data_IF_530537314414
#
_entry.id   IF_530537314414
#
_cell.length_a   1.000
_cell.length_b   1.000
_cell.length_c   1.000
_cell.angle_alpha   90.00
_cell.angle_beta   90.00
_cell.angle_gamma   90.00
#
_symmetry.space_group_name_H-M   'P 1'
#
loop_
_entity.id
_entity.type
_entity.pdbx_description
1 polymer ?
#
# COMPACT_ATOMS: atom_id res chain seq x y z
N UNK A 1 24.41 12.58 -3.70
CA UNK A 1 25.04 11.53 -4.41
C UNK A 1 24.58 10.37 -5.40
N UNK A 2 23.83 9.87 -5.28
CA UNK A 2 23.82 8.48 -6.69
C UNK A 2 23.93 9.62 -7.86
N UNK A 3 22.99 10.40 -8.14
CA UNK A 3 22.90 11.32 -9.43
C UNK A 3 24.38 11.98 -9.81
N UNK A 4 25.04 12.89 -8.85
CA UNK A 4 26.76 13.02 -8.53
C UNK A 4 27.65 12.06 -8.90
N UNK A 5 27.58 10.41 -8.68
CA UNK A 5 28.56 9.81 -8.77
C UNK A 5 27.96 9.41 -10.29
N UNK A 6 26.87 10.14 -11.30
CA UNK A 6 26.24 10.02 -12.20
C UNK A 6 26.18 8.22 -12.74
N UNK A 7 25.21 7.03 -11.87
CA UNK A 7 24.83 6.17 -11.37
C UNK A 7 23.48 5.93 -12.61
N UNK A 8 22.42 7.07 -12.82
CA UNK A 8 22.04 6.91 -13.80
C UNK A 8 22.49 6.87 -15.44
N UNK A 9 23.56 6.98 -15.57
CA UNK A 9 24.02 7.08 -16.99
C UNK A 9 24.47 5.54 -17.05
N UNK A 10 24.71 4.82 -16.09
CA UNK A 10 25.64 3.61 -16.17
C UNK A 10 25.05 2.42 -16.49
N UNK A 11 23.56 2.37 -16.64
CA UNK A 11 22.73 1.66 -17.39
C UNK A 11 22.71 2.04 -19.17
N UNK A 12 22.23 2.93 -19.27
CA UNK A 12 22.46 3.71 -20.79
C UNK A 12 23.98 3.54 -21.47
N UNK A 13 24.95 3.96 -20.96
CA UNK A 13 26.33 3.89 -21.43
C UNK A 13 26.97 1.89 -21.66
N UNK A 14 26.10 0.97 -20.43
CA UNK A 14 26.47 -0.47 -20.81
C UNK A 14 25.76 -0.92 -22.07
N UNK A 15 24.54 -0.03 -22.10
CA UNK A 15 23.61 -1.09 -22.83
C UNK A 15 23.91 -0.61 -24.93
N UNK A 16 24.98 0.88 -24.42
CA UNK A 16 25.07 0.86 -25.74
C UNK A 16 26.58 0.46 -26.35
N UNK A 17 26.90 -0.37 -25.16
CA UNK A 17 28.57 -0.87 -25.50
C UNK A 17 27.98 -2.39 -25.36
N UNK A 18 26.83 -2.99 -25.18
CA UNK A 18 26.67 -4.37 -25.58
C UNK A 18 25.92 -4.33 -26.90
N UNK A 19 25.47 -3.14 -27.45
CA UNK A 19 24.88 -3.12 -28.55
C UNK A 19 25.83 -2.79 -30.05
N UNK A 20 26.81 -2.34 -29.28
CA UNK A 20 28.37 -2.02 -30.24
C UNK A 20 28.74 -2.48 -29.70
N UNK A 21 29.29 -3.98 -30.57
CA UNK A 21 30.32 -4.60 -30.31
C UNK A 21 31.77 -4.04 -30.82
N UNK A 22 32.22 -3.23 -29.49
CA UNK A 22 32.95 -2.28 -29.58
C UNK A 22 34.25 -2.79 -29.41
N UNK A 23 34.94 -2.11 -31.16
CA UNK A 23 37.07 -2.94 -31.09
C UNK A 23 37.60 -2.43 -29.62
N UNK A 24 37.26 -1.36 -28.89
CA UNK A 24 37.80 -1.30 -27.51
C UNK A 24 37.07 -1.67 -26.75
N UNK A 25 37.49 -2.98 -26.11
CA UNK A 25 36.24 -3.79 -25.21
C UNK A 25 37.52 -3.42 -23.83
N UNK A 26 37.00 -3.02 -22.96
CA UNK A 26 37.22 -2.89 -22.03
C UNK A 26 36.88 -3.40 -20.69
N UNK A 27 37.15 -4.94 -20.24
CA UNK A 27 36.50 -5.63 -19.06
C UNK A 27 36.74 -4.79 -17.78
N UNK A 28 37.31 -3.33 -17.55
CA UNK A 28 37.28 -2.91 -16.10
C UNK A 28 35.97 -2.25 -16.13
N UNK A 29 35.94 -1.39 -17.26
CA UNK A 29 34.78 -0.44 -17.64
C UNK A 29 33.57 -0.85 -17.33
N UNK A 30 33.27 -2.35 -17.95
CA UNK A 30 32.39 -3.18 -17.97
C UNK A 30 31.97 -3.45 -16.65
N UNK A 31 32.50 -3.76 -15.81
CA UNK A 31 32.50 -4.20 -14.11
C UNK A 31 31.80 -3.23 -13.76
N UNK A 32 32.62 -1.82 -14.14
CA UNK A 32 32.06 -0.70 -13.21
C UNK A 32 30.53 -0.03 -13.34
N UNK A 33 30.23 -0.08 -15.09
CA UNK A 33 29.12 -0.09 -15.26
C UNK A 33 28.19 -0.94 -14.67
N UNK A 34 28.32 -2.53 -14.40
CA UNK A 34 27.59 -3.29 -13.79
C UNK A 34 27.40 -2.82 -12.89
N UNK A 35 28.24 -2.59 -12.00
CA UNK A 35 27.78 -2.27 -10.47
C UNK A 35 27.40 -1.36 -10.69
N UNK A 36 27.63 0.14 -11.27
CA UNK A 36 27.01 1.38 -10.90
C UNK A 36 25.27 0.57 -11.85
N UNK A 37 25.11 0.28 -12.43
CA UNK A 37 23.52 -0.15 -13.26
C UNK A 37 22.80 -0.61 -12.28
N UNK A 38 23.45 -1.88 -11.27
CA UNK A 38 22.74 -2.80 -10.39
C UNK A 38 22.03 -1.82 -9.40
N UNK A 39 23.33 -0.95 -8.56
CA UNK A 39 23.12 0.45 -7.50
C UNK A 39 21.98 1.08 -7.80
N UNK A 40 21.79 1.40 -9.24
CA UNK A 40 21.20 2.38 -9.48
C UNK A 40 19.50 1.62 -10.10
N UNK A 41 19.11 0.59 -10.25
CA UNK A 41 18.16 -0.32 -10.30
C UNK A 41 17.64 -0.67 -8.67
N UNK A 42 18.66 -1.08 -7.92
CA UNK A 42 18.06 -0.82 -6.56
C UNK A 42 17.80 0.18 -5.91
N UNK A 43 18.43 1.25 -5.93
CA UNK A 43 17.96 2.94 -5.80
C UNK A 43 16.14 3.32 -6.40
N UNK A 44 16.25 2.68 -7.84
CA UNK A 44 14.84 3.28 -7.98
C UNK A 44 13.94 2.00 -7.51
N UNK A 45 14.13 0.91 -7.22
CA UNK A 45 13.25 -0.20 -6.83
C UNK A 45 13.03 0.60 -5.13
N UNK A 46 14.02 0.81 -4.01
CA UNK A 46 13.21 1.57 -3.10
C UNK A 46 12.89 2.75 -2.95
N UNK A 47 12.65 3.80 -3.94
CA UNK A 47 12.39 5.19 -4.17
C UNK A 47 10.84 4.78 -4.59
N UNK A 48 10.39 3.82 -5.24
CA UNK A 48 9.35 3.71 -5.46
C UNK A 48 8.49 2.69 -4.71
N UNK A 49 9.26 2.01 -3.36
CA UNK A 49 8.64 1.28 -2.73
C UNK A 49 8.09 2.41 -1.83
N UNK A 50 9.58 3.56 -0.91
CA UNK A 50 8.84 4.46 -0.47
C UNK A 50 7.86 4.85 -0.96
N UNK A 51 7.71 5.68 -1.86
CA UNK A 51 6.93 6.78 -2.64
C UNK A 51 5.51 5.70 -2.44
N UNK A 52 5.12 4.48 -2.67
CA UNK A 52 3.79 3.73 -2.52
C UNK A 52 4.00 3.63 -0.87
N UNK A 53 5.00 3.27 -0.13
CA UNK A 53 4.67 3.12 1.67
C UNK A 53 4.12 4.78 1.95
N UNK A 54 4.27 5.56 1.42
CA UNK A 54 4.12 7.09 2.21
C UNK A 54 3.08 7.54 1.35
N UNK A 55 2.73 7.20 0.35
CA UNK A 55 1.70 8.29 -0.46
C UNK A 55 2.87 9.53 -1.09
N UNK A 56 3.73 9.70 -1.19
CA UNK A 56 4.92 10.25 -1.54
C UNK A 56 4.95 10.54 -3.15
N UNK A 57 5.36 11.07 -4.12
CA UNK A 57 5.79 11.20 -5.47
C UNK A 57 6.99 10.49 -5.62
N UNK A 58 6.89 9.57 -6.39
CA UNK A 58 8.34 9.06 -6.62
C UNK A 58 9.15 10.35 -7.50
N UNK A 59 10.47 10.29 -6.88
CA UNK A 59 11.54 11.11 -7.69
C UNK A 59 12.05 10.92 -8.64
N UNK A 60 12.21 9.10 -8.44
CA UNK A 60 13.26 8.41 -10.12
C UNK A 60 12.08 8.00 -10.70
N UNK A 61 12.07 8.26 -12.22
CA UNK A 61 10.92 7.93 -12.96
C UNK A 61 11.73 6.70 -13.79
N UNK A 62 9.82 5.87 -14.76
CA UNK A 62 10.51 5.57 -15.99
C UNK A 62 11.13 6.15 -16.65
N UNK A 63 12.48 6.07 -16.93
CA UNK A 63 13.12 6.88 -18.22
C UNK A 63 14.46 5.95 -18.77
N UNK A 64 14.99 6.47 -19.56
CA UNK A 64 16.37 5.77 -19.94
C UNK A 64 17.06 4.94 -19.21
N UNK A 65 17.08 5.41 -17.91
CA UNK A 65 18.02 5.12 -16.93
C UNK A 65 17.29 3.43 -16.40
N UNK A 66 16.30 2.98 -16.66
CA UNK A 66 16.09 1.90 -16.41
C UNK A 66 15.67 1.12 -17.76
N UNK A 67 15.84 1.59 -18.94
CA UNK A 67 15.10 1.31 -20.46
C UNK A 67 15.58 -0.37 -20.37
N UNK A 68 15.03 -1.27 -21.01
CA UNK A 68 14.87 -2.45 -20.97
C UNK A 68 16.52 -3.14 -20.42
N UNK A 69 15.84 -2.82 -18.99
CA UNK A 69 16.93 -3.62 -17.95
C UNK A 69 17.05 -5.09 -17.65
N UNK A 70 16.00 -5.41 -18.38
CA UNK A 70 16.08 -7.10 -18.45
C UNK A 70 17.62 -7.56 -19.45
N UNK A 71 17.82 -6.47 -20.49
CA UNK A 71 18.97 -7.07 -20.91
C UNK A 71 20.75 -6.79 -20.66
N UNK A 72 20.42 -6.51 -19.21
CA UNK A 72 21.37 -6.96 -18.23
C UNK A 72 21.52 -8.37 -17.60
N UNK A 73 20.73 -9.28 -18.00
CA UNK A 73 20.76 -10.53 -17.75
C UNK A 73 21.39 -11.38 -19.18
N UNK A 74 21.66 -10.53 -19.94
CA UNK A 74 22.84 -11.07 -21.23
C UNK A 74 24.04 -10.89 -21.45
N UNK A 75 24.61 -10.13 -20.29
CA UNK A 75 25.78 -9.62 -20.05
C UNK A 75 26.71 -10.86 -19.55
N UNK A 76 27.91 -10.98 -19.96
CA UNK A 76 28.71 -11.76 -19.35
C UNK A 76 29.19 -11.88 -17.57
N UNK A 77 28.59 -10.72 -17.10
CA UNK A 77 28.98 -10.47 -15.91
C UNK A 77 27.36 -10.63 -14.85
N UNK A 78 26.66 -11.07 -15.84
CA UNK A 78 25.40 -11.06 -15.11
C UNK A 78 25.38 -12.10 -13.76
N UNK A 79 24.64 -11.95 -12.80
CA UNK A 79 24.68 -12.91 -11.53
C UNK A 79 23.07 -13.85 -11.24
N UNK A 80 22.39 -14.65 -11.07
CA UNK A 80 21.34 -15.51 -10.77
C UNK A 80 20.63 -13.72 -9.98
N UNK A 81 20.81 -13.51 -9.13
CA UNK A 81 20.11 -12.54 -8.52
C UNK A 81 19.63 -11.37 -9.44
N UNK A 82 20.13 -10.87 -10.47
CA UNK A 82 19.78 -9.80 -11.26
C UNK A 82 18.47 -10.27 -12.14
N UNK A 83 17.55 -11.56 -11.85
CA UNK A 83 16.70 -11.85 -12.68
C UNK A 83 15.78 -11.29 -11.97
N UNK A 84 15.68 -11.24 -10.32
CA UNK A 84 14.75 -10.57 -9.59
C UNK A 84 15.00 -9.57 -9.58
N UNK A 85 16.36 -8.79 -9.56
CA UNK A 85 16.61 -7.10 -9.44
C UNK A 85 15.96 -6.70 -10.84
N UNK A 86 15.36 -7.27 -12.07
CA UNK A 86 15.35 -6.62 -12.90
C UNK A 86 13.66 -6.64 -13.30
N UNK A 87 13.23 -7.93 -12.81
CA UNK A 87 12.16 -8.33 -12.58
C UNK A 87 10.66 -7.35 -12.31
N UNK A 88 12.17 -6.74 -10.92
CA UNK A 88 11.16 -5.83 -10.54
C UNK A 88 11.24 -4.58 -10.56
N UNK A 89 11.90 -4.25 -11.15
CA UNK A 89 12.87 -2.94 -12.35
C UNK A 89 11.66 -3.02 -12.73
N UNK A 90 10.92 -3.59 -13.68
CA UNK A 90 9.73 -3.98 -15.06
C UNK A 90 8.97 -3.64 -14.03
N UNK A 91 8.22 -4.53 -12.99
CA UNK A 91 6.46 -4.57 -12.22
C UNK A 91 6.77 -2.74 -11.94
N UNK A 92 8.08 -2.34 -11.21
CA UNK A 92 7.63 -0.97 -10.82
C UNK A 92 7.41 -0.14 -11.70
N UNK A 93 7.98 -0.07 -12.87
CA UNK A 93 7.57 0.66 -14.19
C UNK A 93 6.68 0.79 -14.67
N UNK A 94 6.10 -0.95 -14.61
CA UNK A 94 4.33 -0.89 -14.85
C UNK A 94 3.50 -0.39 -13.96
N UNK A 95 3.74 -0.30 -12.73
CA UNK A 95 3.20 0.56 -11.64
C UNK A 95 3.11 1.81 -12.20
N UNK A 96 4.07 2.51 -12.17
CA UNK A 96 4.26 3.93 -12.07
C UNK A 96 3.69 4.53 -13.27
N UNK A 97 3.71 3.78 -14.53
CA UNK A 97 2.63 3.95 -15.64
C UNK A 97 1.24 3.96 -14.99
N UNK A 98 1.02 3.17 -14.47
CA UNK A 98 -0.49 2.74 -13.97
C UNK A 98 -1.09 3.95 -13.02
N UNK A 99 -0.09 3.99 -11.72
CA UNK A 99 -0.58 4.97 -11.05
C UNK A 99 -0.66 6.40 -11.95
N UNK A 100 0.20 7.13 -12.61
CA UNK A 100 0.11 8.11 -13.30
C UNK A 100 -1.10 8.61 -14.42
N UNK A 101 -1.41 7.04 -15.23
CA UNK A 101 -2.60 7.21 -15.59
C UNK A 101 -4.09 7.53 -14.91
N UNK A 102 -3.79 6.89 -13.53
CA UNK A 102 -4.72 6.79 -12.41
C UNK A 102 -4.63 8.54 -11.74
N UNK A 103 -3.88 9.45 -11.50
CA UNK A 103 -4.13 10.41 -10.77
C UNK A 103 -4.78 11.81 -11.82
N UNK A 104 -5.27 12.69 -11.51
CA UNK A 104 -5.47 12.55 -10.03
C UNK A 104 -6.12 11.97 -9.21
N UNK A 105 -5.93 11.55 -7.80
CA UNK A 105 -6.77 10.51 -7.26
C UNK A 105 -8.67 11.25 -6.53
N UNK A 106 -8.52 12.72 -6.26
CA UNK A 106 -9.50 12.87 -6.08
C UNK A 106 -10.46 13.58 -7.17
N UNK A 107 -10.90 12.99 -8.45
CA UNK A 107 -11.85 13.07 -9.34
C UNK A 107 -13.28 11.49 -9.09
N UNK A 108 -14.01 11.64 -9.60
CA UNK A 108 -14.87 10.77 -9.65
C UNK A 108 -14.31 9.23 -10.13
N UNK A 109 -15.05 8.11 -9.76
CA UNK A 109 -14.14 6.54 -10.38
C UNK A 109 -15.36 6.34 -11.72
N UNK A 110 -14.90 6.21 -12.41
CA UNK A 110 -15.58 6.51 -14.20
C UNK A 110 -15.13 5.48 -15.00
N UNK A 111 -15.78 5.25 -16.06
CA UNK A 111 -15.52 4.36 -17.28
C UNK A 111 -13.83 4.07 -17.43
N UNK A 112 -13.44 5.47 -17.50
CA UNK A 112 -11.70 5.73 -17.96
C UNK A 112 -11.04 5.03 -16.69
N UNK A 113 -11.12 5.70 -15.89
CA UNK A 113 -10.70 4.55 -14.60
C UNK A 113 -10.38 2.84 -14.68
N UNK A 114 -11.61 2.15 -14.40
CA UNK A 114 -11.91 1.24 -14.73
C UNK A 114 -11.54 0.66 -16.63
N UNK A 115 -11.13 1.49 -17.18
CA UNK A 115 -10.40 0.39 -18.54
C UNK A 115 -8.93 0.84 -18.29
N UNK A 116 -8.42 1.76 -17.51
CA UNK A 116 -7.37 1.99 -17.35
C UNK A 116 -6.60 0.93 -15.91
N UNK A 117 -7.81 0.09 -15.42
CA UNK A 117 -7.41 -1.11 -14.73
C UNK A 117 -7.17 -2.13 -15.05
N UNK A 118 -8.03 -2.82 -16.16
CA UNK A 118 -8.14 -3.66 -16.36
C UNK A 118 -7.12 -3.91 -17.84
N UNK A 119 -6.31 -2.62 -18.52
CA UNK A 119 -5.09 -2.72 -19.01
C UNK A 119 -3.60 -2.88 -17.97
N UNK A 120 -3.82 -2.43 -16.42
CA UNK A 120 -3.14 -2.55 -15.91
C UNK A 120 -3.02 -4.00 -15.44
N UNK A 121 -4.76 -4.69 -15.16
CA UNK A 121 -4.38 -6.47 -14.59
C UNK A 121 -3.68 -7.07 -15.88
N UNK A 122 -4.21 -6.52 -17.03
CA UNK A 122 -3.31 -7.32 -18.40
C UNK A 122 -1.54 -7.29 -18.06
N UNK A 123 -1.13 -5.95 -18.25
CA UNK A 123 0.22 -5.90 -17.85
C UNK A 123 0.62 -6.60 -17.12
N UNK A 124 -0.06 -6.85 -15.62
CA UNK A 124 0.13 -7.45 -14.28
C UNK A 124 0.48 -9.12 -14.77
N UNK A 125 -0.28 -9.61 -15.03
CA UNK A 125 -0.32 -11.00 -15.69
C UNK A 125 0.55 -11.04 -16.96
N UNK A 126 0.68 -10.42 -17.38
CA UNK A 126 2.13 -10.70 -18.51
C UNK A 126 3.04 -10.78 -17.71
N UNK A 127 3.47 -9.80 -17.34
CA UNK A 127 4.47 -9.99 -16.80
C UNK A 127 5.03 -11.27 -15.78
N UNK A 128 3.49 -11.28 -14.66
CA UNK A 128 4.15 -12.62 -14.38
C UNK A 128 3.91 -13.67 -15.22
N UNK A 129 3.50 -13.76 -16.01
CA UNK A 129 3.84 -14.92 -17.25
C UNK A 129 5.52 -15.25 -17.60
N UNK A 130 5.51 -13.99 -18.19
CA UNK A 130 6.82 -13.68 -18.85
C UNK A 130 7.97 -13.98 -17.37
N UNK A 131 7.38 -13.80 -16.29
CA UNK A 131 8.96 -14.33 -15.37
C UNK A 131 8.82 -15.15 -14.72
N UNK A 132 7.20 -16.02 -14.28
CA UNK A 132 6.78 -17.30 -14.47
C UNK A 132 7.79 -18.12 -15.21
N UNK A 133 7.28 -18.17 -16.43
CA UNK A 133 7.96 -19.20 -17.22
C UNK A 133 9.23 -18.85 -17.45
N UNK A 134 10.40 -18.05 -17.05
CA UNK A 134 11.79 -17.41 -17.18
C UNK A 134 12.02 -18.23 -15.58
N UNK A 135 11.63 -18.06 -14.18
CA UNK A 135 11.94 -18.40 -13.12
C UNK A 135 11.69 -19.94 -12.93
N UNK A 136 10.67 -20.58 -13.89
CA UNK A 136 10.01 -21.94 -13.44
C UNK A 136 11.26 -22.86 -14.12
N UNK A 137 12.34 -22.22 -15.10
CA UNK A 137 13.74 -22.75 -15.53
C UNK A 137 14.71 -22.99 -14.98
N UNK A 138 14.72 -22.43 -13.73
CA UNK A 138 15.49 -22.48 -12.33
C UNK A 138 15.05 -23.57 -10.93
N UNK A 139 13.46 -23.27 -10.68
CA UNK A 139 13.01 -22.95 -9.43
C UNK A 139 11.65 -23.52 -9.76
N UNK A 140 11.87 -24.76 -8.37
CA UNK A 140 9.89 -25.36 -8.66
C UNK A 140 9.12 -24.66 -8.15
N UNK A 141 7.73 -24.80 -8.37
CA UNK A 141 6.68 -23.31 -8.44
C UNK A 141 6.77 -23.04 -6.71
N UNK A 142 6.75 -24.17 -5.36
CA UNK A 142 6.82 -23.92 -4.45
C UNK A 142 8.16 -23.06 -4.22
N UNK A 143 9.02 -22.77 -4.61
CA UNK A 143 10.20 -22.19 -4.14
C UNK A 143 10.10 -20.61 -4.15
N UNK A 144 10.70 -20.27 -3.07
CA UNK A 144 10.90 -18.65 -2.80
C UNK A 144 10.37 -17.51 -3.73
N UNK A 145 11.39 -17.53 -4.73
CA UNK A 145 11.45 -16.80 -5.68
C UNK A 145 10.07 -16.82 -6.53
N UNK A 146 9.36 -17.97 -7.01
CA UNK A 146 7.98 -18.09 -7.58
C UNK A 146 7.24 -18.03 -6.90
N UNK A 147 7.25 -17.91 -5.44
CA UNK A 147 6.07 -17.48 -4.65
C UNK A 147 6.27 -15.50 -4.36
N UNK A 148 7.45 -15.58 -4.77
CA UNK A 148 7.55 -13.69 -4.23
C UNK A 148 7.26 -13.34 -5.46
N UNK A 149 7.52 -13.66 -6.61
CA UNK A 149 6.80 -13.25 -7.85
C UNK A 149 5.62 -13.03 -7.63
N UNK A 150 4.89 -14.30 -7.27
CA UNK A 150 3.44 -14.18 -7.45
C UNK A 150 3.06 -13.09 -6.60
N UNK A 151 3.30 -12.92 -5.14
CA UNK A 151 3.08 -12.01 -4.28
C UNK A 151 3.14 -10.65 -4.63
N UNK A 152 4.26 -10.24 -5.67
CA UNK A 152 4.64 -8.89 -6.18
C UNK A 152 3.25 -8.89 -7.42
N UNK A 153 2.73 -9.63 -7.93
CA UNK A 153 1.49 -9.35 -9.03
C UNK A 153 0.63 -8.68 -8.11
N UNK A 154 0.25 -10.09 -6.98
CA UNK A 154 -0.84 -9.98 -6.21
C UNK A 154 -0.83 -8.55 -5.07
N UNK A 155 0.19 -7.73 -4.90
CA UNK A 155 0.59 -6.56 -4.04
C UNK A 155 0.34 -5.38 -5.16
N UNK A 156 0.91 -5.43 -6.41
CA UNK A 156 0.69 -4.49 -7.68
C UNK A 156 -0.65 -4.21 -8.04
N UNK A 157 -1.36 -5.74 -8.00
CA UNK A 157 -3.08 -5.68 -8.42
C UNK A 157 -3.94 -4.45 -7.21
N UNK A 158 -3.27 -5.31 -6.28
CA UNK A 158 -4.56 -4.70 -5.32
C UNK A 158 -4.55 -3.45 -4.64
N UNK A 159 -3.06 -2.78 -4.87
CA UNK A 159 -2.57 -1.65 -4.54
C UNK A 159 -3.58 -0.25 -5.74
N UNK A 160 -3.47 -0.82 -7.22
CA UNK A 160 -4.55 -0.16 -7.76
C UNK A 160 -5.72 -0.48 -8.11
N UNK A 161 -6.06 -1.33 -7.29
CA UNK A 161 -7.31 -1.79 -7.35
C UNK A 161 -8.30 -0.91 -6.49
N UNK A 162 -7.31 -0.74 -5.11
CA UNK A 162 -7.70 0.16 -4.18
C UNK A 162 -8.33 1.69 -4.45
N UNK A 163 -7.67 2.37 -5.78
CA UNK A 163 -7.78 3.43 -6.30
C UNK A 163 -9.30 3.70 -6.68
N UNK A 164 -9.57 2.44 -7.37
CA UNK A 164 -10.71 2.46 -7.80
C UNK A 164 -11.95 1.54 -7.53
N UNK A 165 -11.91 1.25 -6.01
CA UNK A 165 -12.76 1.05 -4.90
C UNK A 165 -12.95 2.21 -4.02
N UNK A 166 -12.22 3.27 -4.36
CA UNK A 166 -12.33 4.70 -3.37
C UNK A 166 -13.85 4.80 -3.85
N UNK A 167 -14.33 5.89 -2.49
CA UNK A 167 -16.13 6.00 -2.23
C UNK A 167 -16.94 5.02 -1.44
N UNK A 168 -16.60 4.07 -1.77
CA UNK A 168 -17.25 2.33 -0.96
C UNK A 168 -16.82 2.33 0.54
N UNK A 169 -18.17 3.55 1.25
CA UNK A 169 -17.58 3.31 2.88
C UNK A 169 -18.53 2.39 3.64
N UNK A 170 -19.50 2.17 2.99
CA UNK A 170 -20.87 1.31 3.89
C UNK A 170 -21.82 0.23 2.66
N UNK A 171 -22.82 -0.06 3.30
CA UNK A 171 -24.12 -0.83 2.59
C UNK A 171 -24.57 -0.31 1.74
N UNK A 172 -24.80 0.98 1.81
CA UNK A 172 -25.68 2.05 0.93
C UNK A 172 -24.99 2.17 -0.51
N UNK A 173 -23.60 2.60 -0.07
CA UNK A 173 -22.72 2.60 -0.92
C UNK A 173 -22.44 1.37 -2.11
N UNK A 174 -22.63 0.29 -1.52
CA UNK A 174 -22.38 -0.80 -1.90
C UNK A 174 -23.82 -1.23 -2.85
N UNK A 175 -25.15 -0.35 -2.56
CA UNK A 175 -26.23 -1.10 -3.16
C UNK A 175 -26.11 0.03 -4.66
N UNK A 176 -25.49 1.06 -4.07
CA UNK A 176 -25.67 2.23 -5.56
C UNK A 176 -24.24 1.72 -6.38
N UNK A 177 -23.32 1.17 -6.14
CA UNK A 177 -22.12 0.81 -6.95
C UNK A 177 -22.35 0.20 -8.30
N UNK A 178 -21.73 0.97 -9.09
CA UNK A 178 -21.49 0.59 -10.65
C UNK A 178 -21.33 -1.24 -11.19
N UNK A 179 -21.91 -1.76 -11.56
CA UNK A 179 -21.36 -3.35 -11.70
C UNK A 179 -20.14 -3.50 -12.03
N UNK A 180 -19.00 -2.78 -13.00
CA UNK A 180 -17.98 -3.00 -12.73
C UNK A 180 -17.06 -2.91 -11.88
N UNK A 181 -17.88 -1.84 -11.27
CA UNK A 181 -16.84 -1.59 -9.26
C UNK A 181 -17.08 -2.70 -8.60
N UNK A 182 -18.46 -3.61 -8.46
CA UNK A 182 -18.66 -4.51 -7.88
C UNK A 182 -17.82 -5.87 -8.56
N UNK A 183 -17.89 -5.96 -9.70
CA UNK A 183 -16.87 -7.03 -9.82
C UNK A 183 -15.57 -6.85 -9.82
N UNK A 184 -14.79 -5.86 -9.68
CA UNK A 184 -13.40 -5.15 -9.41
C UNK A 184 -13.20 -5.73 -7.98
N UNK A 185 -14.28 -5.57 -7.02
CA UNK A 185 -14.06 -5.63 -5.13
C UNK A 185 -14.50 -7.38 -5.05
N UNK A 186 -15.30 -7.82 -6.10
CA UNK A 186 -15.04 -9.83 -5.85
C UNK A 186 -13.94 -10.09 -6.20
N UNK A 187 -13.11 -9.41 -7.69
CA UNK A 187 -11.94 -10.09 -7.55
C UNK A 187 -10.96 -9.79 -7.05
N UNK A 188 -10.88 -8.55 -6.35
CA UNK A 188 -9.84 -8.04 -5.42
C UNK A 188 -10.21 -9.18 -4.23
N UNK A 189 -11.16 -9.27 -3.35
CA UNK A 189 -11.31 -10.49 -2.70
C UNK A 189 -10.39 -11.23 -3.10
N UNK A 190 -10.47 -12.31 -4.35
CA UNK A 190 -9.98 -13.40 -4.48
C UNK A 190 -8.33 -12.88 -4.91
N UNK A 191 -7.64 -12.30 -5.03
CA UNK A 191 -6.05 -11.94 -5.09
C UNK A 191 -6.14 -11.54 -4.10
N UNK A 192 -6.98 -10.58 -2.88
CA UNK A 192 -5.79 -10.55 -1.45
C UNK A 192 -5.91 -11.87 -1.22
N UNK A 193 -7.04 -13.00 -0.99
CA UNK A 193 -7.21 -14.08 -0.17
C UNK A 193 -5.88 -14.94 -0.61
N UNK A 194 -6.12 -14.53 -2.11
CA UNK A 194 -3.99 -15.36 -2.89
C UNK A 194 -3.20 -14.74 -1.94
N UNK A 195 -2.77 -13.76 -1.67
CA UNK A 195 -1.89 -13.58 -1.64
C UNK A 195 -1.88 -13.59 -0.10
N UNK A 196 -2.65 -14.13 1.13
CA UNK A 196 -2.35 -13.85 2.35
C UNK A 196 -1.74 -15.62 2.25
N UNK A 197 -2.97 -15.75 1.44
CA UNK A 197 -2.44 -18.23 1.40
C UNK A 197 -0.82 -18.40 1.33
N UNK A 198 -0.72 -17.55 0.18
CA UNK A 198 1.02 -17.82 0.08
C UNK A 198 1.50 -17.31 1.28
N UNK A 199 1.47 -16.31 1.48
CA UNK A 199 2.11 -15.14 3.25
C UNK A 199 1.89 -15.86 3.70
N UNK A 200 0.84 -16.95 4.44
CA UNK A 200 1.05 -17.79 5.56
C UNK A 200 1.08 -19.31 5.66
N UNK A 201 0.74 -19.77 4.79
CA UNK A 201 0.82 -21.11 3.76
C UNK A 201 1.98 -22.04 3.42
N UNK A 202 2.80 -21.03 2.30
CA UNK A 202 3.94 -21.51 1.67
C UNK A 202 5.09 -21.68 2.81
N UNK A 203 5.51 -22.17 3.14
CA UNK A 203 6.78 -22.46 3.80
C UNK A 203 7.69 -21.62 3.93
N UNK A 204 8.26 -21.83 2.10
CA UNK A 204 9.66 -21.09 1.64
C UNK A 204 8.86 -19.23 1.73
N UNK A 205 7.90 -19.26 1.46
CA UNK A 205 7.69 -17.56 1.56
C UNK A 205 7.44 -17.06 2.89
N UNK A 206 6.75 -18.10 3.77
CA UNK A 206 6.83 -17.71 5.30
C UNK A 206 8.17 -17.42 5.88
N UNK A 207 8.93 -18.29 5.70
CA UNK A 207 10.30 -18.57 6.35
C UNK A 207 10.52 -16.78 5.78
N UNK A 208 11.22 -16.65 4.38
CA UNK A 208 11.37 -15.49 3.92
C UNK A 208 11.31 -14.17 4.57
N UNK A 209 9.90 -14.38 5.55
CA UNK A 209 9.52 -13.38 5.93
C UNK A 209 10.13 -12.09 6.90
N UNK A 210 11.38 -13.76 7.37
CA UNK A 210 11.55 -13.29 8.73
C UNK A 210 12.55 -11.94 8.48
N UNK A 211 13.40 -12.17 7.40
CA UNK A 211 14.64 -11.73 7.16
C UNK A 211 14.12 -10.50 5.70
N UNK A 212 12.56 -10.20 5.77
CA UNK A 212 12.22 -9.25 4.68
C UNK A 212 11.97 -7.82 5.32
N UNK A 213 12.13 -6.84 4.36
CA UNK A 213 12.22 -5.56 4.78
C UNK A 213 11.11 -4.94 4.72
N UNK A 214 10.81 -3.72 5.31
CA UNK A 214 9.69 -2.88 5.89
C UNK A 214 8.72 -3.12 5.15
N UNK A 215 9.14 -2.89 3.70
CA UNK A 215 7.97 -2.33 2.51
C UNK A 215 7.53 -4.10 2.33
N UNK A 216 7.85 -5.21 2.40
CA UNK A 216 7.56 -6.39 2.42
C UNK A 216 6.42 -6.77 3.56
N UNK A 217 6.81 -6.71 4.92
CA UNK A 217 5.52 -6.80 6.03
C UNK A 217 4.19 -5.50 5.84
N UNK A 218 4.62 -4.46 5.18
CA UNK A 218 3.86 -3.37 4.91
C UNK A 218 2.54 -3.38 4.12
N UNK A 219 2.99 -4.14 2.60
CA UNK A 219 2.50 -4.94 1.91
C UNK A 219 1.61 -5.86 2.23
N UNK A 220 1.49 -6.73 2.89
CA UNK A 220 1.21 -8.09 3.31
C UNK A 220 0.09 -7.33 4.83
N UNK A 221 0.46 -6.09 5.33
CA UNK A 221 -0.34 -5.79 6.21
C UNK A 221 -1.75 -4.82 5.43
N UNK A 222 -1.35 -4.24 4.75
CA UNK A 222 -2.57 -3.71 3.37
C UNK A 222 -3.55 -4.75 3.02
N UNK A 223 -2.63 -5.44 2.24
CA UNK A 223 -3.84 -6.58 1.93
C UNK A 223 -4.64 -7.32 2.93
N UNK A 224 -3.79 -7.70 3.88
CA UNK A 224 -5.36 -8.32 5.04
C UNK A 224 -6.18 -7.15 5.57
N UNK A 225 -6.00 -5.89 5.81
CA UNK A 225 -6.18 -5.08 6.20
C UNK A 225 -7.47 -4.61 4.85
N UNK A 226 -7.23 -4.73 3.65
CA UNK A 226 -7.87 -4.12 2.76
C UNK A 226 -9.26 -5.29 2.25
N UNK A 227 -8.79 -6.73 2.36
CA UNK A 227 -9.28 -7.79 2.48
C UNK A 227 -10.43 -7.89 3.64
N UNK A 228 -10.23 -7.75 5.09
CA UNK A 228 -10.49 -6.97 6.26
C UNK A 228 -11.73 -5.95 5.69
N UNK A 229 -11.43 -5.26 5.13
CA UNK A 229 -12.61 -4.10 4.90
C UNK A 229 -13.56 -4.84 3.68
N UNK A 230 -13.31 -5.18 2.72
CA UNK A 230 -13.99 -6.19 1.38
C UNK A 230 -15.20 -7.14 2.42
N UNK A 231 -14.65 -7.97 3.00
CA UNK A 231 -15.02 -8.96 3.53
C UNK A 231 -16.32 -8.46 4.55
N UNK A 232 -16.10 -7.40 5.03
CA UNK A 232 -17.34 -6.43 5.86
C UNK A 232 -18.32 -5.90 4.79
N UNK A 233 -17.94 -5.71 3.33
CA UNK A 233 -18.81 -4.85 2.88
C UNK A 233 -19.40 -5.45 1.48
N UNK A 234 -18.81 -6.85 1.60
CA UNK A 234 -19.35 -7.45 0.57
C UNK A 234 -19.36 -9.19 1.49
N UNK A 235 -19.91 -9.16 2.58
CA UNK A 235 -20.35 -10.59 3.75
C UNK A 235 -21.05 -11.95 2.73
N UNK A 236 -21.75 -11.63 1.73
CA UNK A 236 -22.54 -12.59 0.94
C UNK A 236 -21.52 -13.02 -0.08
N UNK A 237 -20.59 -12.62 -0.84
CA UNK A 237 -19.38 -13.04 -1.55
C UNK A 237 -18.36 -13.37 -1.08
N UNK A 238 -17.83 -13.83 -0.05
CA UNK A 238 -16.91 -14.41 0.44
C UNK A 238 -17.48 -14.81 1.93
N UNK A 239 -16.03 -15.96 2.22
CA UNK A 239 -16.11 -16.12 3.97
C UNK A 239 -15.58 -15.60 5.04
N UNK A 240 -16.24 -14.29 5.44
CA UNK A 240 -15.82 -13.72 6.55
C UNK A 240 -15.21 -14.31 7.70
N UNK A 241 -15.39 -15.87 7.62
CA UNK A 241 -14.67 -16.72 9.11
C UNK A 241 -13.42 -17.19 8.83
N UNK A 242 -13.23 -17.78 7.64
CA UNK A 242 -12.13 -17.93 6.99
C UNK A 242 -11.35 -16.77 6.76
N UNK A 243 -11.77 -15.22 6.32
CA UNK A 243 -10.88 -14.24 5.79
C UNK A 243 -10.21 -14.26 6.87
N UNK A 244 -11.02 -14.06 8.57
CA UNK A 244 -10.30 -13.41 9.71
C UNK A 244 -9.47 -14.63 10.10
N UNK A 245 -9.83 -15.79 10.43
CA UNK A 245 -8.84 -16.66 10.30
C UNK A 245 -7.18 -16.54 9.89
N UNK A 246 -7.78 -16.21 8.40
CA UNK A 246 -6.11 -15.76 7.50
C UNK A 246 -5.54 -14.72 8.07
N UNK A 247 -6.45 -13.76 8.55
CA UNK A 247 -5.35 -12.76 8.81
C UNK A 247 -5.20 -12.23 10.53
N UNK A 248 -5.56 -13.59 11.20
CA UNK A 248 -5.23 -13.45 12.90
C UNK A 248 -3.83 -14.24 12.49
N UNK A 249 -3.71 -15.72 11.53
CA UNK A 249 -2.34 -16.30 11.29
C UNK A 249 -1.48 -15.46 10.78
N UNK A 250 -1.72 -14.62 10.12
CA UNK A 250 -0.76 -13.48 9.59
C UNK A 250 -0.13 -12.36 10.91
N UNK A 251 -0.96 -11.79 11.70
CA UNK A 251 -1.05 -11.50 12.46
C UNK A 251 -0.09 -12.42 13.71
N UNK A 252 -0.08 -13.24 13.72
CA UNK A 252 0.60 -14.39 14.91
C UNK A 252 1.79 -14.47 14.05
N UNK A 253 2.29 -14.82 12.83
CA UNK A 253 3.45 -15.12 12.09
C UNK A 253 4.07 -13.71 12.39
N UNK A 254 3.51 -11.93 12.12
CA UNK A 254 4.55 -11.44 12.24
C UNK A 254 4.83 -10.43 13.77
N UNK A 255 4.09 -11.60 14.55
CA UNK A 255 4.44 -11.27 16.21
C UNK A 255 6.02 -12.10 16.52
N UNK A 256 6.43 -13.32 15.79
CA UNK A 256 7.56 -13.88 16.17
C UNK A 256 8.38 -13.29 15.46
N UNK A 257 8.11 -12.40 14.47
CA UNK A 257 9.18 -11.64 13.79
C UNK A 257 9.35 -10.32 13.64
N UNK A 258 10.55 -9.56 12.97
CA UNK A 258 10.86 -8.21 12.88
C UNK A 258 9.35 -7.15 12.81
N UNK A 259 8.22 -7.76 12.54
CA UNK A 259 6.56 -7.70 12.51
C UNK A 259 6.07 -6.97 13.30
N UNK A 260 6.38 -6.91 14.58
CA UNK A 260 5.47 -7.00 15.87
C UNK A 260 4.52 -5.65 15.48
N UNK A 261 4.96 -4.55 14.90
CA UNK A 261 4.00 -3.58 14.63
C UNK A 261 2.88 -3.59 13.87
N UNK A 262 3.14 -3.86 12.80
CA UNK A 262 2.15 -4.72 11.78
C UNK A 262 1.16 -5.44 12.42
N UNK A 263 1.96 -6.81 13.86
CA UNK A 263 0.89 -7.63 13.94
C UNK A 263 -0.24 -6.92 14.69
N UNK A 264 0.47 -5.87 15.76
CA UNK A 264 -0.41 -5.27 16.51
C UNK A 264 -1.86 -4.38 16.02
N UNK A 265 -1.12 -3.85 14.62
CA UNK A 265 -1.81 -3.36 13.78
C UNK A 265 -3.31 -4.47 13.16
N UNK A 266 -3.04 -5.39 12.76
CA UNK A 266 -4.08 -6.09 12.18
C UNK A 266 -4.78 -6.51 13.55
N UNK A 267 -4.26 -7.37 15.01
CA UNK A 267 -4.94 -7.31 16.15
C UNK A 267 -6.20 -6.71 16.04
N UNK A 268 -5.64 -5.10 16.39
CA UNK A 268 -6.42 -3.95 16.51
C UNK A 268 -7.69 -3.89 15.81
N UNK A 269 -7.50 -4.37 14.09
CA UNK A 269 -8.57 -4.11 13.12
C UNK A 269 -9.71 -5.33 13.62
N UNK A 270 -8.85 -6.94 13.66
CA UNK A 270 -9.51 -7.91 14.07
C UNK A 270 -10.32 -7.47 15.59
N UNK A 271 -10.14 -7.03 16.41
CA UNK A 271 -10.75 -7.03 17.24
C UNK A 271 -12.00 -5.60 17.19
N UNK A 272 -11.83 -4.67 16.45
CA UNK A 272 -12.59 -3.94 16.19
C UNK A 272 -13.66 -4.58 14.87
N UNK A 273 -13.38 -5.50 14.65
CA UNK A 273 -14.21 -5.87 13.19
C UNK A 273 -15.39 -7.29 14.09
N UNK A 274 -14.28 -7.89 15.14
CA UNK A 274 -15.72 -8.53 16.27
C UNK A 274 -16.28 -7.72 17.30
N UNK A 275 -15.66 -6.64 17.32
CA UNK A 275 -17.00 -5.98 18.10
C UNK A 275 -18.18 -5.17 17.46
N UNK A 276 -18.12 -4.90 16.69
CA UNK A 276 -19.44 -4.66 15.02
C UNK A 276 -19.94 -5.38 15.17
N UNK A 277 -19.62 -6.83 14.70
CA UNK A 277 -20.24 -7.92 14.92
C UNK A 277 -21.18 -7.78 15.87
N UNK A 278 -21.04 -8.36 17.06
CA UNK A 278 -21.52 -7.46 18.77
C UNK A 278 -22.74 -6.61 18.68
N UNK A 279 -22.37 -5.61 18.20
CA UNK A 279 -23.18 -4.34 18.33
C UNK A 279 -24.38 -4.73 16.83
N UNK A 280 -23.66 -5.17 15.76
CA UNK A 280 -25.17 -5.49 14.61
C UNK A 280 -26.13 -6.35 15.19
N UNK A 281 -25.66 -7.50 15.83
CA UNK A 281 -26.35 -8.30 16.29
C UNK A 281 -27.14 -8.26 17.83
N UNK A 282 -26.96 -7.07 18.79
CA UNK A 282 -27.59 -6.47 19.68
C UNK A 282 -28.38 -5.84 19.18
N UNK A 283 -28.70 -4.97 18.22
CA UNK A 283 -29.59 -4.17 17.48
C UNK A 283 -31.16 -4.93 17.11
N UNK A 284 -31.78 -5.86 17.91
CA UNK A 284 -33.02 -5.84 17.91
C UNK A 284 -33.60 -6.21 19.34
N UNK A 285 -34.42 -4.71 19.64
CA UNK A 285 -35.94 -4.76 20.21
C UNK A 285 -36.91 -3.46 19.17
N UNK A 286 -37.61 -4.60 18.93
CA UNK A 286 -38.62 -3.57 18.72
C UNK A 286 -39.11 -2.67 19.69
N UNK A 287 -39.15 -1.54 19.33
CA UNK A 287 -39.74 -0.62 20.20
C UNK A 287 -40.12 0.55 19.04
N UNK A 288 -41.61 0.65 19.45
CA UNK A 288 -42.72 1.13 19.39
C UNK A 288 -42.48 2.46 18.61
N UNK A 289 -43.27 2.65 17.33
CA UNK A 289 -43.18 3.77 16.68
C UNK A 289 -43.97 4.85 17.93
N UNK A 290 -43.69 6.19 18.43
CA UNK A 290 -44.49 7.31 18.92
C UNK A 290 -44.02 8.32 18.03
N UNK A 291 -45.17 8.86 17.88
CA UNK A 291 -45.03 9.72 16.29
C UNK A 291 -44.59 11.67 17.34
N UNK A 292 -43.95 12.14 16.42
CA UNK A 292 -43.44 13.60 16.46
C UNK A 292 -44.25 14.47 17.13
N UNK A 293 -44.13 14.81 18.11
CA UNK A 293 -44.47 16.31 18.85
C UNK A 293 -43.78 17.84 18.36
N UNK A 294 -44.49 18.52 17.55
CA UNK A 294 -44.18 20.02 16.88
C UNK A 294 -44.39 20.88 18.22
N UNK A 295 -43.68 22.12 18.26
CA UNK A 295 -43.86 22.98 18.68
C UNK A 295 -42.80 24.35 18.81
N UNK A 296 -42.61 26.16 19.06
CA UNK A 296 -42.22 26.13 17.58
C UNK A 296 -41.27 27.55 17.53
N UNK A 297 -41.22 28.00 16.59
CA UNK A 297 -40.15 29.18 16.38
C UNK A 297 -40.39 30.54 17.56
N UNK A 298 -39.16 30.80 18.04
CA UNK A 298 -39.14 32.44 18.18
C UNK A 298 -37.87 32.71 17.80
N UNK A 299 -38.30 33.71 17.62
CA UNK A 299 -36.86 35.22 16.42
C UNK A 299 -36.88 35.96 17.95
N UNK A 300 -35.18 35.90 17.67
CA UNK A 300 -34.81 37.87 18.20
C UNK A 300 -32.80 37.62 17.81
N UNK A 301 -32.86 38.74 16.96
CA UNK A 301 -31.26 38.89 16.39
C UNK A 301 -31.21 40.42 17.34
N UNK A 302 -29.53 41.17 17.16
CA UNK A 302 -28.55 40.57 17.52
C UNK A 302 -27.44 41.21 17.99
N UNK A 303 -26.20 40.97 18.58
CA UNK A 303 -25.62 42.13 18.90
C UNK A 303 -23.95 41.65 17.63
N UNK A 304 -23.30 43.37 17.12
CA UNK A 304 -22.41 43.35 16.37
C UNK A 304 -21.10 43.40 17.14
N UNK A 305 -20.10 42.79 16.59
CA UNK A 305 -18.55 43.33 16.55
C UNK A 305 -17.58 43.43 15.32
N UNK A 306 -17.04 44.13 14.87
CA UNK A 306 -16.21 44.41 14.14
C UNK A 306 -15.26 43.58 13.81
N UNK A 307 -14.46 43.22 12.85
CA UNK A 307 -13.30 44.15 12.55
C UNK A 307 -12.80 43.75 11.06
N UNK A 308 -12.49 44.19 9.78
CA UNK A 308 -11.40 44.29 9.16
C UNK A 308 -10.41 43.33 8.48
N UNK A 309 -10.52 43.21 6.82
CA UNK A 309 -9.53 42.24 6.28
C UNK A 309 -9.33 43.01 5.14
N UNK A 310 -7.74 43.06 5.17
CA UNK A 310 -6.96 43.29 4.13
C UNK A 310 -5.86 42.48 3.97
N UNK A 311 -4.93 42.26 2.68
CA UNK A 311 -4.35 41.03 2.16
C UNK A 311 -2.63 41.58 2.26
N UNK A 312 -1.63 41.01 3.09
CA UNK A 312 -0.38 41.23 2.46
C UNK A 312 0.15 39.56 2.70
N UNK A 313 0.77 40.06 1.36
CA UNK A 313 1.65 38.08 0.65
C UNK A 313 3.00 38.35 1.19
N UNK A 314 3.18 36.81 1.91
CA UNK A 314 4.75 36.88 2.53
C UNK A 314 4.83 35.37 1.77
N UNK A 315 6.26 35.15 1.36
CA UNK A 315 6.26 33.90 1.07
C UNK A 315 7.50 32.80 2.10
N UNK A 316 6.68 32.18 2.54
CA UNK A 316 7.93 31.25 3.55
C UNK A 316 7.49 29.52 3.34
N UNK A 317 8.78 28.83 2.40
CA UNK A 317 8.42 27.81 2.24
C UNK A 317 8.69 26.99 3.70
N UNK A 318 7.80 26.70 4.46
CA UNK A 318 7.93 25.56 5.52
C UNK A 318 7.68 23.90 5.10
N UNK A 319 9.09 23.61 6.11
CA UNK A 319 9.15 22.03 5.97
C UNK A 319 8.17 21.48 6.92
N UNK A 320 7.59 20.67 6.47
CA UNK A 320 7.00 19.51 7.20
C UNK A 320 7.46 18.84 9.09
N UNK A 321 8.26 19.60 9.63
CA UNK A 321 8.65 19.18 10.42
C UNK A 321 7.98 20.42 11.62
N UNK A 322 7.75 21.61 11.04
CA UNK A 322 7.93 22.78 12.08
C UNK A 322 5.88 22.89 12.40
N UNK A 323 5.30 22.11 11.74
CA UNK A 323 3.32 22.02 12.17
C UNK A 323 3.67 21.09 13.39
N UNK A 324 4.57 20.08 13.88
CA UNK A 324 4.31 18.99 14.87
C UNK A 324 4.74 19.33 16.32
N UNK A 325 5.54 20.72 16.25
CA UNK A 325 5.98 21.01 16.81
C UNK A 325 4.97 21.72 18.20
N UNK A 326 3.69 22.23 17.69
CA UNK A 326 3.07 23.30 18.27
C UNK A 326 1.90 22.92 19.13
N UNK A 327 1.98 21.17 19.02
CA UNK A 327 0.50 20.30 19.43
C UNK A 327 1.07 19.60 20.38
N UNK A 328 1.47 19.94 21.50
CA UNK A 328 2.33 18.97 22.68
C UNK A 328 0.83 19.44 24.21
N UNK A 329 0.00 18.45 23.20
CA UNK A 329 -0.75 17.76 24.60
C UNK A 329 -0.15 16.50 24.72
N UNK A 330 -0.29 16.03 26.30
CA UNK A 330 0.31 15.55 26.78
C UNK A 330 -0.27 13.82 26.50
N UNK A 331 0.11 13.20 25.64
CA UNK A 331 -0.02 11.79 25.00
C UNK A 331 0.13 11.21 25.81
N UNK A 332 -0.73 10.13 26.60
CA UNK A 332 -0.72 9.14 27.46
C UNK A 332 0.23 8.59 26.88
N UNK A 333 1.39 7.62 27.97
CA UNK A 333 2.07 6.45 27.79
C UNK A 333 1.26 5.07 26.97
N UNK A 334 0.40 4.91 26.34
CA UNK A 334 0.03 3.49 26.08
C UNK A 334 0.61 2.08 25.93
N UNK A 335 0.83 1.54 26.66
CA UNK A 335 1.25 0.08 26.85
C UNK A 335 1.24 -0.58 25.40
N UNK A 336 2.61 -1.40 25.22
CA UNK A 336 2.95 -1.85 24.08
C UNK A 336 2.49 -2.80 23.40
N UNK A 337 1.12 -3.34 24.41
CA UNK A 337 -0.07 -4.55 24.10
C UNK A 337 -1.35 -4.04 22.96
N UNK A 338 -1.65 -4.59 22.62
CA UNK A 338 -2.95 -4.26 21.64
C UNK A 338 -4.05 -4.40 22.34
N UNK A 339 -4.12 -4.78 23.90
CA UNK A 339 -5.28 -4.52 24.73
C UNK A 339 -5.60 -3.28 25.30
N UNK A 340 -3.78 -2.41 25.58
CA UNK A 340 -3.74 -1.25 26.13
C UNK A 340 -3.70 -0.05 25.28
N UNK A 341 -3.27 -0.22 23.81
CA UNK A 341 -3.88 0.93 22.73
C UNK A 341 -5.17 0.61 22.30
N UNK A 342 -5.70 -0.60 22.37
CA UNK A 342 -7.34 -0.21 22.69
C UNK A 342 -8.32 0.66 23.41
N UNK A 343 -7.57 0.47 24.38
CA UNK A 343 -8.33 0.96 25.26
C UNK A 343 -8.40 2.57 25.63
N UNK A 344 -7.15 2.96 24.91
CA UNK A 344 -6.85 4.31 24.64
C UNK A 344 -7.18 4.32 23.29
N UNK A 345 -7.90 4.32 22.41
CA UNK A 345 -8.83 4.49 21.09
C UNK A 345 -10.32 4.67 21.89
N UNK A 346 -10.66 3.81 22.94
CA UNK A 346 -12.01 4.56 22.94
C UNK A 346 -12.26 5.39 23.97
N UNK A 347 -10.93 6.48 24.80
CA UNK A 347 -10.54 7.98 25.27
C UNK A 347 -9.80 8.43 24.99
N UNK A 348 -10.00 8.52 23.18
CA UNK A 348 -9.05 9.80 22.31
C UNK A 348 -10.35 10.21 21.67
N UNK A 349 -10.57 11.66 21.24
CA UNK A 349 -10.72 12.31 20.44
C UNK A 349 -10.49 11.37 18.75
N UNK A 350 -11.51 11.64 17.84
CA UNK A 350 -11.49 11.08 16.59
C UNK A 350 -10.11 11.52 15.89
N UNK A 351 -9.64 13.00 15.93
CA UNK A 351 -8.41 13.46 15.23
C UNK A 351 -7.32 12.81 15.56
N UNK A 352 -7.45 12.03 16.67
CA UNK A 352 -5.92 11.30 16.74
C UNK A 352 -6.26 9.65 17.13
N UNK A 353 -7.21 9.31 16.54
CA UNK A 353 -7.55 8.34 15.72
C UNK A 353 -6.75 7.90 15.03
N UNK A 354 -5.47 6.48 14.53
CA UNK A 354 -5.31 6.18 13.39
C UNK A 354 -6.20 5.95 12.12
N UNK A 355 -5.87 6.68 10.83
CA UNK A 355 -6.65 6.62 9.72
C UNK A 355 -7.28 5.70 9.23
N UNK A 356 -7.04 4.37 9.16
CA UNK A 356 -7.71 2.99 9.13
C UNK A 356 -8.76 3.22 10.10
N UNK A 357 -9.07 3.70 11.38
CA UNK A 357 -10.55 3.79 12.40
C UNK A 357 -11.00 4.58 11.77
N UNK A 358 -10.51 6.14 11.43
CA UNK A 358 -11.24 6.94 11.13
C UNK A 358 -11.72 7.07 9.98
N UNK A 359 -10.84 6.54 8.44
CA UNK A 359 -11.56 6.58 7.62
C UNK A 359 -11.83 5.01 6.88
N UNK A 360 -13.00 4.86 6.82
CA UNK A 360 -13.66 3.79 5.90
C UNK A 360 -13.72 3.26 4.15
N UNK A 361 -12.99 4.16 3.69
CA UNK A 361 -12.99 4.26 2.18
C UNK A 361 -11.41 2.90 2.02
N UNK A 362 -12.15 2.68 1.12
CA UNK A 362 -11.11 1.22 0.63
C UNK A 362 -9.42 2.08 -0.28
N UNK A 363 -9.60 3.09 -0.95
CA UNK A 363 -8.87 3.94 -1.13
C UNK A 363 -9.06 4.98 -1.53
N UNK A 364 -9.71 6.07 -0.58
CA UNK A 364 -10.01 7.50 -0.74
C UNK A 364 -8.69 8.32 -0.40
N UNK A 365 -9.00 9.44 -0.28
CA UNK A 365 -7.71 10.58 0.06
C UNK A 365 -7.02 10.28 0.95
N UNK A 366 -7.24 9.31 1.93
CA UNK A 366 -5.89 9.49 3.14
C UNK A 366 -4.89 7.74 2.38
N UNK A 367 -5.39 7.18 1.52
CA UNK A 367 -4.79 6.11 1.02
C UNK A 367 -4.31 7.19 -0.02
N UNK A 368 -4.14 7.78 -1.16
CA UNK A 368 -3.62 8.76 -1.73
C UNK A 368 -2.66 9.37 -1.24
N UNK A 369 -2.83 10.22 -0.72
CA UNK A 369 -2.07 11.02 0.09
C UNK A 369 -0.45 9.90 1.36
N UNK A 370 -0.83 9.34 1.87
CA UNK A 370 -0.45 8.51 2.83
C UNK A 370 0.45 7.35 2.79
N UNK A 371 -0.41 6.58 1.23
CA UNK A 371 -0.35 5.22 0.46
C UNK A 371 -0.49 4.30 1.23
N UNK A 372 0.52 3.67 1.61
CA UNK A 372 0.41 1.79 2.41
C UNK A 372 -0.04 2.34 3.85
N UNK A 373 0.94 3.75 4.33
CA UNK A 373 1.06 3.82 5.84
C UNK A 373 -0.23 4.37 6.59
N UNK A 374 -1.45 4.87 5.71
CA UNK A 374 -2.82 5.01 6.19
C UNK A 374 -3.35 3.59 6.74
N UNK A 375 -2.81 2.57 6.32
CA UNK A 375 -3.37 1.58 7.33
C UNK A 375 -2.57 0.67 8.03
N UNK A 376 -1.51 1.33 8.65
CA UNK A 376 -0.40 1.18 9.71
C UNK A 376 -1.16 1.99 11.17
N UNK A 377 -0.38 1.27 11.90
CA UNK A 377 -0.09 2.43 12.97
C UNK A 377 0.86 3.52 12.83
N UNK A 378 0.08 4.66 13.59
CA UNK A 378 1.09 5.90 13.21
C UNK A 378 2.34 5.40 14.69
N UNK A 379 3.41 6.38 14.04
CA UNK A 379 4.51 6.38 15.26
C UNK A 379 4.43 6.56 16.46
N UNK A 380 3.70 7.68 16.85
CA UNK A 380 3.45 7.92 18.35
C UNK A 380 2.65 6.50 18.93
N UNK A 381 2.06 5.23 18.81
CA UNK A 381 1.76 3.96 19.27
C UNK A 381 2.97 3.34 19.47
N UNK A 382 3.85 3.73 18.63
CA UNK A 382 5.18 3.01 19.10
C UNK A 382 5.75 2.82 20.31
N UNK A 383 6.32 1.46 21.00
CA UNK A 383 7.02 1.32 22.11
C UNK A 383 8.47 2.18 21.37
N UNK A 384 9.48 3.08 22.32
CA UNK A 384 10.86 3.02 21.85
C UNK A 384 11.41 2.25 21.70
N UNK A 385 11.91 2.18 20.52
CA UNK A 385 12.71 0.74 19.84
C UNK A 385 14.15 1.53 20.48
N UNK A 386 15.01 0.67 21.10
CA UNK A 386 16.38 1.19 21.51
C UNK A 386 16.64 0.13 20.26
N UNK A 387 17.68 0.45 19.31
CA UNK A 387 18.48 0.00 18.35
C UNK A 387 19.78 -0.70 18.89
#
# INVERSE_FOLDING_TARGET
MAMELSLHKAWPRLLRRMQNRSSNYDPNEDRELVIASRTWFCLYLFEHQLSYGTGRPAILKDDESIYQCRLLLQHPLSIEDDMRLVSTVELMAIRERVHNKLSPFDGPVDELTFAVIDEADTDFRNWYKTWDEAFSQKYEDAAFYRQSLQIQQVHAELFHNATALRGINGPEDVQKMPKAQRELAIRSIKVARQGLDITVNSPSYSEGMKYAVHYTHATATFAASFLLRLARLFPNDCDTLEIKNQVERLATMMSYIPGKRYAITLQLMLKRAKKRKATSTSRSPNISREAPRTIPMAIEQPSSIHDSFSPTYDPSFSSPEAVHQMQMGMVPQYGTDAETIWRGFEMSSNEQLPFWITDQSLGGNTFSQQGMDAFLLPPDYRAPQIW
#
